data_IF_371439104955
#
_entry.id   IF_371439104955
#
_cell.length_a   1.000
_cell.length_b   1.000
_cell.length_c   1.000
_cell.angle_alpha   90.00
_cell.angle_beta   90.00
_cell.angle_gamma   90.00
#
_symmetry.space_group_name_H-M   'P 1'
#
loop_
_entity.id
_entity.type
_entity.pdbx_description
1 polymer ?
#
# COMPACT_ATOMS: atom_id res chain seq x y z
N UNK A 1 -28.99 25.39 -23.16
CA UNK A 1 -27.75 25.35 -22.61
C UNK A 1 -27.75 25.65 -21.18
N UNK A 2 -27.58 24.60 -19.76
CA UNK A 2 -26.00 24.50 -19.50
C UNK A 2 -25.62 23.02 -19.28
N UNK A 3 -24.56 22.62 -19.59
CA UNK A 3 -23.78 21.37 -19.31
C UNK A 3 -22.78 22.04 -18.22
N UNK A 4 -22.88 21.11 -16.48
CA UNK A 4 -21.82 21.22 -15.78
C UNK A 4 -21.46 19.58 -15.34
N UNK A 5 -20.44 18.73 -15.66
CA UNK A 5 -19.64 18.02 -15.13
C UNK A 5 -18.64 18.70 -15.23
N UNK A 6 -17.91 19.12 -13.22
CA UNK A 6 -16.57 18.93 -13.21
C UNK A 6 -16.83 18.31 -11.78
N UNK A 7 -16.83 16.95 -11.73
CA UNK A 7 -16.56 16.22 -10.25
C UNK A 7 -15.48 15.27 -11.32
N UNK A 8 -14.65 15.57 -11.59
CA UNK A 8 -13.23 14.29 -11.56
C UNK A 8 -12.93 14.20 -9.96
N UNK A 9 -13.84 13.36 -9.23
CA UNK A 9 -13.53 12.94 -8.13
C UNK A 9 -12.34 11.63 -8.18
N UNK A 10 -11.12 11.20 -9.12
CA UNK A 10 -10.60 10.36 -8.81
C UNK A 10 -8.91 10.25 -8.74
N UNK A 11 -8.23 11.47 -8.12
CA UNK A 11 -7.02 11.61 -7.66
C UNK A 11 -7.28 11.90 -6.40
N UNK A 12 -7.78 10.98 -5.52
CA UNK A 12 -7.26 11.02 -4.08
C UNK A 12 -6.06 10.82 -3.58
N UNK A 13 -5.30 11.84 -3.26
CA UNK A 13 -3.91 11.59 -3.12
C UNK A 13 -3.59 11.04 -1.22
N UNK A 14 -3.12 10.37 -0.84
CA UNK A 14 -2.22 10.09 0.49
C UNK A 14 -1.26 10.75 0.51
N UNK A 15 -1.32 11.47 1.84
CA UNK A 15 0.27 12.58 2.44
C UNK A 15 0.09 11.65 3.52
N UNK A 16 1.30 11.04 3.59
CA UNK A 16 1.61 10.24 5.11
C UNK A 16 3.37 11.15 5.57
N UNK A 17 3.42 11.15 6.96
CA UNK A 17 4.57 11.91 6.95
C UNK A 17 4.90 10.85 8.42
N UNK A 18 6.17 9.84 8.23
CA UNK A 18 7.15 9.06 8.87
C UNK A 18 8.24 9.59 9.43
N UNK A 19 8.85 8.90 10.66
CA UNK A 19 10.31 9.61 11.08
C UNK A 19 11.29 8.51 9.69
N UNK A 20 11.33 6.98 9.46
CA UNK A 20 11.61 6.71 8.33
C UNK A 20 11.15 6.28 7.10
N UNK A 21 11.64 5.63 6.14
CA UNK A 21 10.87 5.76 4.37
C UNK A 21 10.36 4.24 4.61
N UNK A 22 10.76 3.24 5.53
CA UNK A 22 9.80 2.05 5.83
C UNK A 22 8.34 2.04 6.71
N UNK A 23 8.58 3.28 7.33
CA UNK A 23 6.94 3.34 8.43
C UNK A 23 6.65 4.76 7.32
N UNK A 24 6.52 5.15 6.41
CA UNK A 24 6.16 6.58 5.24
C UNK A 24 5.53 5.42 4.21
N UNK A 25 6.31 4.39 3.94
CA UNK A 25 5.64 3.19 2.79
C UNK A 25 4.75 2.47 3.71
N UNK A 26 4.89 2.12 4.75
CA UNK A 26 3.70 1.34 5.79
C UNK A 26 2.62 2.10 5.86
N UNK A 27 2.26 3.42 6.14
CA UNK A 27 1.59 4.30 6.32
C UNK A 27 0.66 4.96 5.08
N UNK A 28 1.31 4.89 3.64
CA UNK A 28 0.74 5.10 2.92
C UNK A 28 0.19 3.42 1.92
N UNK A 29 0.76 2.61 2.51
CA UNK A 29 0.31 1.52 1.95
C UNK A 29 -1.46 1.24 2.77
N UNK A 30 -1.32 1.00 3.74
CA UNK A 30 -2.28 1.18 4.66
C UNK A 30 -3.60 2.09 4.47
N UNK A 31 -3.55 2.95 4.53
CA UNK A 31 -3.88 4.48 3.63
C UNK A 31 -4.45 4.46 1.91
N UNK A 32 -3.93 3.57 1.36
CA UNK A 32 -4.09 3.11 0.09
C UNK A 32 -4.95 1.89 0.28
N UNK A 33 -5.27 0.87 0.95
CA UNK A 33 -5.79 -0.67 1.00
C UNK A 33 -7.49 0.33 1.76
N UNK A 34 -7.19 1.13 2.80
CA UNK A 34 -8.13 1.79 3.35
C UNK A 34 -9.26 2.04 2.49
N UNK A 35 -8.50 2.76 1.31
CA UNK A 35 -9.33 3.73 0.47
C UNK A 35 -9.74 2.66 -0.40
N UNK A 36 -9.00 1.72 -0.70
CA UNK A 36 -9.74 0.47 -1.69
C UNK A 36 -10.77 -0.24 -0.90
N UNK A 37 -10.39 -0.71 -0.18
CA UNK A 37 -11.06 -1.67 0.21
C UNK A 37 -11.86 -1.41 1.64
N UNK A 38 -11.76 -0.37 2.40
CA UNK A 38 -12.13 0.29 3.58
C UNK A 38 -11.47 -0.13 4.30
N UNK A 39 -11.39 -0.19 5.77
CA UNK A 39 -10.63 -0.21 7.14
C UNK A 39 -11.04 -1.77 7.27
N UNK A 40 -9.42 -2.69 7.23
CA UNK A 40 -9.46 -4.05 7.54
C UNK A 40 -9.43 -4.16 9.11
N UNK A 41 -9.91 -5.53 9.23
CA UNK A 41 -9.76 -5.84 10.75
C UNK A 41 -8.19 -6.41 10.81
N UNK A 42 -8.52 -5.88 12.45
CA UNK A 42 -6.87 -5.99 12.76
C UNK A 42 -6.05 -7.80 13.16
N UNK A 43 -6.57 -8.70 12.61
CA UNK A 43 -6.20 -9.58 12.67
C UNK A 43 -6.22 -10.63 11.25
N UNK A 44 -4.89 -10.15 10.63
CA UNK A 44 -4.83 -10.75 9.20
C UNK A 44 -4.49 -12.69 9.32
N UNK A 45 -5.62 -13.34 8.46
CA UNK A 45 -5.53 -14.38 8.41
C UNK A 45 -4.55 -15.23 7.27
N UNK A 46 -3.83 -14.15 6.40
CA UNK A 46 -2.75 -14.53 5.32
C UNK A 46 -1.49 -13.47 5.90
N UNK A 47 -0.48 -13.88 5.75
CA UNK A 47 0.78 -13.21 5.68
C UNK A 47 1.23 -12.91 4.08
N UNK A 48 1.79 -11.84 3.45
CA UNK A 48 2.39 -12.00 2.30
C UNK A 48 3.62 -11.47 2.55
N UNK A 49 5.18 -11.38 1.90
CA UNK A 49 6.24 -11.22 2.06
C UNK A 49 6.92 -10.79 0.53
N UNK A 50 7.30 -9.30 0.84
CA UNK A 50 7.86 -8.86 -0.70
C UNK A 50 8.84 -8.30 -0.45
N UNK A 51 9.58 -8.09 -1.10
CA UNK A 51 11.25 -7.37 -1.33
C UNK A 51 10.93 -6.49 -2.21
N UNK A 52 11.13 -5.45 -2.20
CA UNK A 52 11.73 -4.62 -3.38
C UNK A 52 13.19 -3.81 -3.40
N UNK A 53 13.93 -4.17 -4.40
CA UNK A 53 15.22 -3.79 -4.72
C UNK A 53 15.52 -2.84 -5.39
N UNK A 54 15.82 -1.44 -4.97
CA UNK A 54 15.67 -0.16 -5.97
C UNK A 54 16.55 0.84 -5.55
N UNK A 55 16.64 2.08 -6.14
CA UNK A 55 17.53 3.08 -6.39
C UNK A 55 17.27 4.49 -5.21
N UNK A 56 16.50 5.05 -5.57
CA UNK A 56 15.77 6.55 -5.14
C UNK A 56 14.84 5.89 -4.41
N UNK A 57 14.37 6.49 -3.22
CA UNK A 57 13.94 6.41 -1.79
C UNK A 57 12.41 6.75 -2.61
N UNK A 58 11.87 7.75 -4.10
CA UNK A 58 10.74 7.83 -4.53
C UNK A 58 10.28 7.00 -5.07
N UNK A 59 11.76 5.84 -5.77
CA UNK A 59 11.18 4.80 -6.90
C UNK A 59 10.63 3.41 -5.72
N UNK A 60 11.65 3.47 -4.76
CA UNK A 60 10.71 2.35 -3.32
C UNK A 60 9.32 2.44 -3.13
N UNK A 61 9.47 3.45 -2.95
CA UNK A 61 8.03 3.71 -2.32
C UNK A 61 7.24 3.13 -3.74
N UNK A 62 7.05 3.77 -4.90
CA UNK A 62 6.35 3.62 -6.09
C UNK A 62 5.80 2.27 -6.34
N UNK A 63 7.20 1.51 -6.57
CA UNK A 63 7.61 0.00 -6.35
C UNK A 63 7.09 -0.82 -5.28
N UNK A 64 7.23 -0.45 -4.41
CA UNK A 64 6.36 -0.92 -2.99
C UNK A 64 4.78 -1.36 -2.75
N UNK A 65 4.31 0.02 -3.43
CA UNK A 65 2.56 0.62 -3.43
C UNK A 65 2.51 -0.80 -4.57
N UNK A 66 2.93 -0.73 -5.94
CA UNK A 66 2.86 -1.62 -6.97
C UNK A 66 2.91 -3.07 -7.14
N UNK A 67 3.90 -3.31 -6.24
CA UNK A 67 3.83 -4.65 -5.71
C UNK A 67 3.01 -5.10 -4.87
N UNK A 68 2.30 -4.60 -3.85
CA UNK A 68 1.50 -4.78 -2.25
C UNK A 68 -0.17 -4.84 -2.96
N UNK A 69 -0.15 -3.97 -4.31
CA UNK A 69 -1.39 -3.74 -5.24
C UNK A 69 -1.43 -5.48 -5.76
N UNK A 70 -0.26 -5.48 -6.66
CA UNK A 70 -0.29 -6.80 -7.52
C UNK A 70 -0.56 -8.04 -6.53
N UNK A 71 0.38 -7.84 -5.38
CA UNK A 71 -0.14 -9.46 -4.68
C UNK A 71 -1.61 -9.82 -4.36
N UNK A 72 -2.27 -8.30 -3.94
CA UNK A 72 -3.63 -8.29 -3.47
C UNK A 72 -4.21 -8.20 -4.13
N UNK A 73 -4.25 -8.28 -5.72
CA UNK A 73 -5.23 -8.85 -6.94
C UNK A 73 -4.50 -10.36 -7.20
N UNK A 74 -3.54 -10.65 -7.24
CA UNK A 74 -2.97 -12.01 -7.48
C UNK A 74 -3.99 -13.03 -6.31
N UNK A 75 -3.88 -12.74 -4.78
CA UNK A 75 -4.04 -13.47 -3.82
C UNK A 75 -5.31 -13.48 -3.42
N UNK A 76 -6.38 -12.77 -4.25
CA UNK A 76 -7.46 -12.11 -3.72
C UNK A 76 -7.25 -11.59 -2.34
N UNK A 77 -6.66 -11.14 -1.62
CA UNK A 77 -6.61 -10.17 -0.36
C UNK A 77 -5.82 -8.93 -0.12
N UNK A 78 -7.13 -8.46 0.94
CA UNK A 78 -6.83 -7.15 1.51
C UNK A 78 -5.72 -7.01 2.70
N UNK A 79 -4.85 -6.48 2.08
CA UNK A 79 -4.30 -6.10 3.30
C UNK A 79 -4.49 -4.88 4.40
N UNK A 80 -4.56 -5.65 5.25
CA UNK A 80 -4.89 -4.56 6.73
C UNK A 80 -3.83 -3.98 7.69
N UNK A 81 -2.17 -4.98 7.67
CA UNK A 81 -1.90 -4.45 8.15
C UNK A 81 -0.16 -4.45 7.29
N UNK A 82 0.79 -3.51 7.12
CA UNK A 82 1.70 -3.68 6.55
C UNK A 82 3.30 -3.43 7.09
N UNK A 83 4.04 -4.23 7.29
CA UNK A 83 5.51 -3.78 8.22
C UNK A 83 6.26 -3.70 7.05
N UNK A 84 7.47 -2.55 7.21
CA UNK A 84 8.10 -2.22 6.00
C UNK A 84 9.54 -2.19 6.81
N UNK A 85 10.94 -3.36 6.45
CA UNK A 85 12.09 -2.66 6.94
C UNK A 85 12.48 -2.61 5.76
N UNK A 86 13.47 -1.70 6.43
CA UNK A 86 14.78 -1.23 5.51
C UNK A 86 16.06 -2.12 5.57
N UNK A 87 16.28 -2.50 4.80
CA UNK A 87 17.49 -3.81 4.42
C UNK A 87 19.23 -2.68 3.53
N UNK A 88 20.00 -3.80 3.43
CA UNK A 88 21.25 -2.66 2.61
C UNK A 88 20.98 -2.76 1.25
N UNK A 89 20.28 -3.38 0.60
CA UNK A 89 19.60 -3.06 -1.00
C UNK A 89 18.53 -2.85 -0.98
N UNK A 90 17.72 -2.85 -0.22
CA UNK A 90 16.27 -2.54 -0.20
C UNK A 90 15.43 -2.32 0.83
N UNK A 91 13.99 -2.50 0.31
CA UNK A 91 13.46 -2.71 1.36
C UNK A 91 12.27 -4.16 1.39
N UNK A 92 12.11 -4.60 2.63
CA UNK A 92 11.23 -5.62 2.62
C UNK A 92 10.24 -5.56 3.52
N UNK A 93 9.44 -5.94 2.51
CA UNK A 93 7.63 -5.66 3.40
C UNK A 93 7.19 -7.20 3.30
N UNK A 94 6.61 -7.22 4.47
CA UNK A 94 5.77 -7.72 5.15
C UNK A 94 4.05 -7.43 4.92
N UNK A 95 3.07 -7.97 4.70
CA UNK A 95 1.72 -7.12 4.41
C UNK A 95 0.40 -8.73 5.17
N UNK A 96 0.47 -8.20 6.23
CA UNK A 96 -0.69 -9.05 6.90
C UNK A 96 -2.09 -8.94 6.37
N UNK A 97 -3.07 -9.77 5.56
CA UNK A 97 -4.17 -9.51 4.82
C UNK A 97 -5.68 -10.71 5.48
N UNK A 98 -6.71 -10.38 4.84
CA UNK A 98 -7.40 -11.15 4.87
C UNK A 98 -7.99 -11.52 3.44
N UNK A 99 -8.43 -12.61 2.78
CA UNK A 99 -8.93 -13.08 1.78
C UNK A 99 -10.69 -12.41 1.71
N UNK A 100 -10.25 -11.68 0.44
CA UNK A 100 -11.81 -10.88 -0.26
C UNK A 100 -12.61 -12.01 -0.79
N UNK A 101 -12.86 -12.98 0.52
CA UNK A 101 -13.98 -13.97 0.30
C UNK A 101 -15.53 -13.62 0.54
#
# INVERSE_FOLDING_TARGET
MPRTVLSHTADTGIDATAPTLGELIEELATGMFELVAGPAETEPSRAVEATVEGGEPADLVVDALSELLYLSEVEDVVFGVVDVVETNDGVGITAGGMPSG
#
